data_IF_087642290787
#
_entry.id   IF_087642290787
#
_cell.length_a   1.000
_cell.length_b   1.000
_cell.length_c   1.000
_cell.angle_alpha   90.00
_cell.angle_beta   90.00
_cell.angle_gamma   90.00
#
_symmetry.space_group_name_H-M   'P 1'
#
loop_
_entity.id
_entity.type
_entity.pdbx_description
1 polymer ?
#
# COMPACT_ATOMS: atom_id res chain seq x y z
N UNK A 1 12.17 7.02 6.61
CA UNK A 1 12.63 5.26 6.33
C UNK A 1 13.63 4.73 5.41
N UNK A 2 14.60 3.61 5.94
CA UNK A 2 15.35 2.77 5.14
C UNK A 2 14.19 2.30 3.83
N UNK A 3 15.31 2.55 2.62
CA UNK A 3 14.74 1.77 1.27
C UNK A 3 14.10 0.44 1.57
N UNK A 4 14.37 -0.28 2.54
CA UNK A 4 14.08 -1.53 2.71
C UNK A 4 12.54 -1.42 2.45
N UNK A 5 11.97 -0.47 3.10
CA UNK A 5 10.34 -1.08 3.61
C UNK A 5 9.48 -0.68 2.12
N UNK A 6 10.05 -0.04 1.40
CA UNK A 6 9.12 0.89 0.62
C UNK A 6 9.76 0.11 -1.00
N UNK A 7 8.55 0.21 -1.90
CA UNK A 7 8.93 -0.49 -3.22
C UNK A 7 8.01 0.39 -4.15
N UNK A 8 9.06 0.52 -5.17
CA UNK A 8 8.43 1.72 -6.57
C UNK A 8 7.32 1.12 -7.92
N UNK A 9 6.54 1.55 -8.25
CA UNK A 9 5.77 1.08 -8.81
C UNK A 9 5.85 2.73 -9.99
N UNK A 10 5.79 2.41 -11.58
CA UNK A 10 5.84 3.14 -12.39
C UNK A 10 3.75 3.37 -12.76
N UNK A 11 3.41 4.71 -12.71
CA UNK A 11 2.01 4.78 -12.71
C UNK A 11 2.16 5.82 -14.15
N UNK A 12 0.54 5.78 -14.80
CA UNK A 12 0.81 6.80 -15.43
C UNK A 12 1.56 7.97 -15.65
N UNK A 13 1.97 8.36 -17.20
CA UNK A 13 2.93 9.58 -17.41
C UNK A 13 4.41 9.21 -16.89
N UNK A 14 4.61 8.22 -16.88
CA UNK A 14 6.19 8.24 -16.03
C UNK A 14 6.61 8.82 -14.88
N UNK A 15 5.58 8.90 -13.96
CA UNK A 15 5.28 9.11 -12.63
C UNK A 15 5.90 7.69 -11.62
N UNK A 16 6.84 7.88 -10.82
CA UNK A 16 7.56 7.04 -10.07
C UNK A 16 6.21 6.79 -8.64
N UNK A 17 5.34 5.89 -8.11
CA UNK A 17 4.84 5.87 -6.65
C UNK A 17 5.64 5.14 -5.83
N UNK A 18 5.82 5.66 -4.71
CA UNK A 18 6.75 4.74 -3.60
C UNK A 18 5.47 4.17 -3.11
N UNK A 19 4.99 2.88 -2.16
CA UNK A 19 4.22 2.41 -1.46
C UNK A 19 5.20 1.64 -1.10
N UNK A 20 4.16 1.29 0.67
CA UNK A 20 4.43 0.10 1.44
C UNK A 20 4.04 -1.47 0.96
N UNK A 21 4.83 -2.60 0.63
CA UNK A 21 4.06 -3.82 -0.09
C UNK A 21 3.35 -4.37 1.51
N UNK A 22 2.38 -5.15 1.51
CA UNK A 22 1.88 -5.42 2.54
C UNK A 22 2.52 -6.25 3.87
N UNK A 23 3.61 -7.12 2.72
CA UNK A 23 4.82 -7.54 3.85
C UNK A 23 5.68 -6.68 4.89
N UNK A 24 5.64 -5.38 4.21
CA UNK A 24 6.50 -4.72 5.15
C UNK A 24 5.52 -4.01 5.77
N UNK A 25 4.32 -3.73 6.29
CA UNK A 25 3.19 -3.18 6.85
C UNK A 25 3.34 -4.52 8.33
N UNK A 26 3.04 -5.87 7.98
CA UNK A 26 3.20 -6.66 8.52
C UNK A 26 4.44 -7.07 9.44
N UNK A 27 5.55 -6.88 8.50
CA UNK A 27 6.85 -6.95 9.44
C UNK A 27 7.29 -5.62 10.54
N UNK A 28 6.73 -4.33 10.15
CA UNK A 28 6.52 -3.31 11.07
C UNK A 28 5.53 -3.28 12.16
N UNK A 29 4.90 -4.27 11.93
CA UNK A 29 3.69 -4.32 13.04
C UNK A 29 4.58 -5.55 14.22
N UNK A 30 4.62 -6.43 13.42
CA UNK A 30 5.30 -7.58 13.94
C UNK A 30 7.08 -6.89 15.40
N UNK A 31 7.74 -6.00 14.63
CA UNK A 31 9.26 -5.56 15.20
C UNK A 31 8.33 -4.39 16.13
N UNK A 32 7.26 -3.74 15.89
CA UNK A 32 6.90 -2.77 16.89
C UNK A 32 5.83 -3.34 18.03
N UNK A 33 5.21 -4.16 17.72
CA UNK A 33 4.13 -4.52 18.82
C UNK A 33 4.45 -5.91 19.40
N UNK A 34 4.93 -7.49 18.44
CA UNK A 34 5.48 -8.40 18.69
C UNK A 34 3.88 -9.24 18.00
N UNK A 35 4.77 -10.64 17.33
CA UNK A 35 3.67 -11.09 16.15
C UNK A 35 2.47 -11.76 17.24
N UNK A 36 2.09 -11.77 18.46
CA UNK A 36 1.31 -12.57 19.33
C UNK A 36 0.21 -11.05 19.88
N UNK A 37 0.79 -10.02 19.52
CA UNK A 37 0.32 -8.79 20.35
C UNK A 37 -0.22 -7.98 19.19
N UNK A 38 -1.02 -8.24 18.19
CA UNK A 38 -1.90 -7.27 17.11
C UNK A 38 -2.09 -8.72 16.41
N UNK A 39 -3.70 -7.96 16.16
CA UNK A 39 -4.63 -8.90 14.68
C UNK A 39 -5.25 -7.74 14.15
N UNK A 40 -5.67 -8.46 13.20
CA UNK A 40 -6.26 -7.73 11.63
C UNK A 40 -7.97 -8.67 12.06
N UNK A 41 -9.14 -7.65 11.06
CA UNK A 41 -10.27 -8.29 10.57
C UNK A 41 -10.77 -7.43 9.60
N UNK A 42 -11.16 -7.54 8.88
CA UNK A 42 -12.25 -7.57 7.56
C UNK A 42 -13.28 -7.48 8.08
N UNK A 43 -13.90 -6.60 8.78
CA UNK A 43 -15.50 -6.31 9.28
C UNK A 43 -16.43 -6.03 8.24
N UNK A 44 -16.31 -5.25 6.73
CA UNK A 44 -17.11 -4.53 6.49
C UNK A 44 -16.30 -5.16 4.90
N UNK A 45 -17.16 -5.54 3.77
CA UNK A 45 -17.35 -6.07 2.96
C UNK A 45 -18.71 -5.09 1.84
N UNK A 46 -18.13 -4.45 0.61
CA UNK A 46 -19.48 -3.66 -0.06
C UNK A 46 -18.82 -3.88 -1.52
N UNK A 47 -19.35 -4.65 -2.17
CA UNK A 47 -19.44 -4.24 -3.77
C UNK A 47 -19.95 -3.18 -4.83
N UNK A 48 -19.27 -2.24 -4.68
CA UNK A 48 -20.11 -0.93 -4.72
C UNK A 48 -19.95 -1.21 -6.80
N UNK A 49 -19.65 -1.94 -7.37
CA UNK A 49 -19.53 -1.83 -8.70
C UNK A 49 -19.11 -3.50 -8.81
N UNK A 50 -20.25 -4.06 -10.01
CA UNK A 50 -20.34 -5.25 -10.32
C UNK A 50 -21.16 -5.23 -11.64
N UNK A 51 -20.20 -5.07 -12.95
CA UNK A 51 -21.07 -5.08 -14.07
C UNK A 51 -20.28 -5.59 -14.88
N UNK A 52 -20.88 -6.41 -15.86
CA UNK A 52 -20.30 -6.72 -17.22
C UNK A 52 -21.20 -6.46 -18.47
N UNK A 53 -20.46 -5.89 -19.45
CA UNK A 53 -20.84 -5.61 -20.49
C UNK A 53 -21.31 -6.47 -21.44
N UNK A 54 -22.82 -7.05 -21.71
CA UNK A 54 -23.67 -7.66 -22.07
C UNK A 54 -22.78 -8.01 -24.06
N UNK A 55 -22.38 -6.73 -24.45
CA UNK A 55 -21.53 -7.35 -25.42
C UNK A 55 -20.42 -7.58 -26.06
N UNK A 56 -19.36 -7.23 -25.10
CA UNK A 56 -18.17 -6.93 -25.17
C UNK A 56 -17.54 -8.03 -23.72
N UNK A 57 -18.10 -8.70 -22.90
CA UNK A 57 -17.97 -9.26 -21.63
C UNK A 57 -17.00 -8.62 -21.00
N UNK A 58 -16.77 -7.01 -21.06
CA UNK A 58 -16.08 -6.24 -20.49
C UNK A 58 -16.58 -6.46 -18.93
N UNK A 59 -16.11 -6.48 -18.00
CA UNK A 59 -16.09 -6.51 -16.30
C UNK A 59 -15.27 -4.66 -16.13
N UNK A 60 -16.05 -4.27 -15.08
CA UNK A 60 -15.74 -3.04 -14.00
C UNK A 60 -16.40 -3.71 -12.29
N UNK A 61 -14.92 -4.02 -11.79
CA UNK A 61 -15.01 -4.34 -10.93
C UNK A 61 -14.99 -3.85 -9.71
N UNK A 62 -15.37 -3.17 -8.19
CA UNK A 62 -15.15 -2.15 -7.54
C UNK A 62 -15.41 -2.97 -5.79
N UNK A 63 -14.57 -2.61 -5.19
CA UNK A 63 -14.84 -3.32 -3.75
C UNK A 63 -14.42 -2.06 -2.88
N UNK A 64 -15.20 -1.92 -1.76
CA UNK A 64 -14.47 -1.16 -0.21
C UNK A 64 -14.35 -1.69 0.55
N UNK A 65 -13.67 -1.93 1.69
CA UNK A 65 -13.65 -3.09 2.56
C UNK A 65 -13.07 -1.68 4.21
N UNK A 66 -13.58 -2.21 4.94
CA UNK A 66 -13.15 -1.75 6.21
C UNK A 66 -12.30 -2.97 7.16
N UNK A 67 -10.86 -2.24 7.93
CA UNK A 67 -9.94 -2.89 8.23
C UNK A 67 -10.37 -2.93 9.91
N UNK A 68 -10.31 -3.54 10.77
CA UNK A 68 -9.92 -3.51 12.36
C UNK A 68 -8.40 -3.94 12.05
N UNK A 69 -7.43 -2.93 12.97
CA UNK A 69 -6.37 -3.99 13.36
C UNK A 69 -6.40 -3.16 14.85
N UNK A 70 -6.40 -4.53 15.34
CA UNK A 70 -6.46 -4.07 17.14
C UNK A 70 -4.78 -4.60 17.79
N UNK A 71 -4.37 -4.11 18.88
CA UNK A 71 -2.92 -4.36 19.42
C UNK A 71 -3.47 -4.26 21.02
N UNK A 72 -2.29 -5.31 21.79
CA UNK A 72 -2.25 -6.13 23.18
C UNK A 72 -1.27 -5.44 23.64
N UNK A 73 -0.86 -4.30 24.54
CA UNK A 73 -0.01 -4.18 25.68
C UNK A 73 0.39 -5.42 26.35
N UNK A 74 1.43 -5.23 27.12
CA UNK A 74 1.93 -5.95 27.70
C UNK A 74 1.28 -6.06 29.30
N UNK A 75 0.16 -5.20 29.53
CA UNK A 75 -0.39 -5.04 30.69
C UNK A 75 -1.37 -5.77 30.72
N UNK A 76 -2.06 -6.02 29.08
CA UNK A 76 -3.24 -6.59 28.89
C UNK A 76 -3.66 -5.31 28.34
N UNK A 77 -4.08 -4.15 28.18
CA UNK A 77 -4.74 -3.23 27.51
C UNK A 77 -4.52 -3.21 26.30
N UNK A 78 -5.90 -3.30 25.78
CA UNK A 78 -6.36 -3.44 23.94
C UNK A 78 -6.09 -1.87 23.32
N UNK A 79 -6.24 -1.79 22.00
CA UNK A 79 -6.64 -0.58 21.49
C UNK A 79 -6.28 -0.87 20.09
N UNK A 80 -7.45 -0.10 19.18
CA UNK A 80 -7.32 0.11 18.08
C UNK A 80 -7.54 0.77 17.10
N UNK A 81 -7.66 0.73 15.92
CA UNK A 81 -7.72 1.54 14.83
C UNK A 81 -8.56 0.73 13.82
N UNK A 82 -9.40 1.63 12.92
CA UNK A 82 -9.97 0.99 11.90
C UNK A 82 -9.86 2.17 10.61
N UNK A 83 -9.95 1.91 9.34
CA UNK A 83 -9.91 2.41 8.12
C UNK A 83 -10.60 1.34 7.07
N UNK A 84 -10.65 2.44 6.08
CA UNK A 84 -11.55 2.10 4.80
C UNK A 84 -10.02 1.83 3.96
N UNK A 85 -10.23 0.77 3.02
CA UNK A 85 -9.41 0.90 1.42
C UNK A 85 -10.34 0.40 0.54
N UNK A 86 -10.01 0.37 -0.31
CA UNK A 86 -10.93 -0.05 -1.78
C UNK A 86 -10.19 -0.19 -3.19
N UNK A 87 -10.35 -1.05 -3.86
CA UNK A 87 -9.86 -1.05 -5.50
C UNK A 87 -10.95 -1.14 -6.44
N UNK A 88 -10.60 -1.10 -7.17
CA UNK A 88 -11.07 -0.98 -8.59
C UNK A 88 -10.47 -1.89 -9.85
N UNK A 89 -10.90 -2.59 -10.39
CA UNK A 89 -10.56 -3.04 -11.74
C UNK A 89 -11.12 -3.43 -13.13
N UNK A 90 -10.56 -3.42 -14.31
CA UNK A 90 -11.49 -3.42 -15.41
C UNK A 90 -10.79 -4.84 -16.19
N UNK A 91 -11.18 -5.53 -17.22
CA UNK A 91 -10.69 -6.31 -17.87
C UNK A 91 -11.54 -7.50 -18.35
N UNK A 92 -11.49 -8.52 -19.68
CA UNK A 92 -12.31 -9.62 -19.47
C UNK A 92 -12.69 -10.83 -18.53
N UNK A 93 -11.71 -11.09 -18.37
CA UNK A 93 -11.72 -12.23 -16.85
C UNK A 93 -12.25 -12.20 -15.62
N UNK A 94 -13.88 -12.04 -15.50
CA UNK A 94 -14.53 -11.77 -14.35
C UNK A 94 -14.01 -12.45 -13.43
N UNK A 95 -13.22 -13.87 -13.59
CA UNK A 95 -13.06 -14.32 -11.93
C UNK A 95 -11.66 -13.94 -11.40
N UNK A 96 -11.05 -13.65 -12.74
CA UNK A 96 -9.71 -13.13 -12.28
C UNK A 96 -9.60 -11.35 -11.59
N UNK A 97 -10.54 -10.79 -12.36
CA UNK A 97 -10.42 -9.36 -11.64
C UNK A 97 -11.04 -9.12 -10.83
N UNK A 98 -12.57 -9.71 -10.23
CA UNK A 98 -13.19 -10.08 -9.00
C UNK A 98 -12.12 -10.41 -7.54
N UNK A 99 -11.59 -11.28 -8.57
CA UNK A 99 -10.00 -12.01 -6.98
C UNK A 99 -9.01 -11.17 -6.96
N UNK A 100 -8.45 -10.55 -8.13
CA UNK A 100 -7.46 -9.06 -7.76
C UNK A 100 -8.34 -7.76 -7.14
N UNK A 101 -9.33 -7.25 -7.34
CA UNK A 101 -10.17 -6.15 -6.70
C UNK A 101 -10.36 -6.86 -5.29
N UNK A 102 -10.69 -7.91 -4.83
CA UNK A 102 -11.25 -8.18 -3.59
C UNK A 102 -10.04 -8.07 -2.95
N UNK A 103 -8.66 -8.59 -3.49
CA UNK A 103 -6.71 -8.76 -2.96
C UNK A 103 -6.81 -7.26 -2.65
N UNK A 104 -7.27 -6.52 -3.56
CA UNK A 104 -6.34 -5.33 -3.51
C UNK A 104 -7.06 -4.28 -2.19
N UNK A 105 -8.25 -4.66 -2.49
CA UNK A 105 -8.91 -3.56 -1.74
C UNK A 105 -9.10 -3.91 -0.09
N UNK A 106 -8.46 -5.17 0.20
CA UNK A 106 -8.31 -5.82 1.46
C UNK A 106 -7.25 -5.19 2.05
N UNK A 107 -5.96 -5.47 1.39
CA UNK A 107 -4.72 -5.32 1.28
C UNK A 107 -4.43 -3.87 1.39
N UNK A 108 -5.50 -2.58 0.86
CA UNK A 108 -5.35 -1.16 1.08
C UNK A 108 -6.09 -0.75 2.64
N UNK A 109 -7.29 -1.47 3.17
CA UNK A 109 -7.93 -0.86 4.06
C UNK A 109 -6.97 -1.80 5.05
N UNK A 110 -6.24 -2.62 4.93
CA UNK A 110 -5.53 -3.34 6.21
C UNK A 110 -4.12 -2.28 6.07
N UNK A 111 -3.37 -2.03 5.15
CA UNK A 111 -2.13 -0.87 5.53
C UNK A 111 -2.25 0.55 5.76
N UNK A 112 -3.68 1.18 5.76
CA UNK A 112 -4.82 2.51 5.96
C UNK A 112 -5.14 2.27 7.21
N UNK A 113 -5.43 0.65 8.01
CA UNK A 113 -5.21 0.98 9.38
C UNK A 113 -3.94 0.90 10.29
N UNK A 114 -2.94 0.15 9.42
CA UNK A 114 -1.79 0.01 9.89
C UNK A 114 -1.48 1.31 10.21
N UNK A 115 -1.24 2.20 9.48
CA UNK A 115 -0.67 3.94 9.15
C UNK A 115 -0.88 4.84 10.04
N UNK A 116 -2.36 4.18 11.11
CA UNK A 116 -3.19 5.22 11.90
C UNK A 116 -1.87 4.78 13.27
N UNK A 117 -1.25 3.78 13.44
CA UNK A 117 -0.38 3.30 14.48
C UNK A 117 1.06 4.09 14.55
N UNK A 118 1.29 5.51 13.65
CA UNK A 118 2.14 6.22 13.11
C UNK A 118 3.32 5.90 12.11
N UNK A 119 4.65 6.55 12.60
CA UNK A 119 5.09 7.05 10.95
C UNK A 119 6.31 5.54 11.60
N UNK A 120 6.37 4.82 12.46
CA UNK A 120 6.72 3.72 13.03
C UNK A 120 6.57 2.54 11.53
N UNK A 121 5.05 2.80 11.60
CA UNK A 121 4.33 1.79 11.09
C UNK A 121 3.44 1.77 9.47
N UNK A 122 4.01 2.69 9.26
CA UNK A 122 4.00 3.11 7.87
C UNK A 122 3.33 4.50 7.46
N UNK A 123 2.94 5.20 8.99
CA UNK A 123 2.16 7.01 8.59
C UNK A 123 3.15 7.76 7.53
N UNK A 124 3.82 8.07 7.65
CA UNK A 124 4.99 8.96 6.48
C UNK A 124 4.58 8.71 5.08
N UNK A 125 4.30 7.57 4.84
CA UNK A 125 3.67 7.32 3.22
C UNK A 125 2.10 7.51 2.93
N UNK A 126 1.37 7.86 3.52
CA UNK A 126 -0.03 8.33 3.97
C UNK A 126 -0.40 9.60 3.66
N UNK A 127 0.88 10.21 4.08
CA UNK A 127 0.68 11.89 4.16
C UNK A 127 0.41 12.27 2.57
N UNK A 128 1.39 11.56 1.67
CA UNK A 128 1.34 12.32 -0.02
C UNK A 128 0.83 10.38 -0.36
N UNK A 129 -0.32 10.58 -1.16
CA UNK A 129 -0.25 11.09 -2.54
C UNK A 129 0.89 11.40 -3.14
N UNK A 130 2.42 10.80 -3.23
CA UNK A 130 3.65 11.12 -3.48
C UNK A 130 3.41 11.95 -5.24
N UNK A 131 2.39 13.36 -5.44
CA UNK A 131 2.87 14.32 -6.01
C UNK A 131 4.20 14.49 -5.39
N UNK A 132 5.31 14.58 -6.12
CA UNK A 132 6.77 15.35 -5.97
C UNK A 132 7.63 14.62 -4.82
N UNK A 133 7.93 13.82 -4.79
CA UNK A 133 8.99 13.88 -4.61
C UNK A 133 10.18 13.33 -5.61
N UNK A 134 10.82 15.34 -6.33
CA UNK A 134 11.97 15.41 -6.33
C UNK A 134 12.95 14.76 -8.03
N UNK A 135 12.29 15.51 -8.58
CA UNK A 135 13.23 15.76 -9.93
C UNK A 135 14.50 16.24 -9.33
N UNK A 136 14.90 16.47 -7.98
CA UNK A 136 15.80 17.42 -7.69
C UNK A 136 17.14 16.96 -7.12
N UNK A 137 17.48 15.51 -6.88
CA UNK A 137 18.25 14.67 -6.18
C UNK A 137 19.20 13.87 -6.52
N UNK A 138 18.62 12.93 -7.71
CA UNK A 138 18.57 11.92 -8.23
C UNK A 138 19.41 12.06 -9.72
N UNK A 139 19.57 13.46 -10.09
CA UNK A 139 20.44 13.93 -11.30
C UNK A 139 21.67 14.37 -10.63
N UNK A 140 21.84 14.61 -9.44
CA UNK A 140 23.04 15.17 -9.22
C UNK A 140 24.22 14.32 -8.73
N UNK A 141 23.41 12.64 -8.32
CA UNK A 141 24.68 12.20 -8.11
C UNK A 141 24.78 11.51 -9.20
N UNK A 142 24.47 11.26 -10.04
CA UNK A 142 24.57 10.67 -11.53
C UNK A 142 25.96 11.71 -12.38
N UNK A 143 25.90 13.14 -11.74
CA UNK A 143 26.57 13.73 -12.76
C UNK A 143 27.78 13.83 -11.98
N UNK A 144 27.79 13.79 -10.70
CA UNK A 144 29.30 13.49 -9.69
C UNK A 144 30.02 12.47 -10.17
N UNK A 145 29.52 11.23 -10.52
CA UNK A 145 29.95 9.71 -10.34
C UNK A 145 30.40 9.86 -11.63
N UNK A 146 29.85 10.31 -12.95
CA UNK A 146 30.72 10.36 -14.06
C UNK A 146 31.64 11.23 -14.53
N UNK A 147 32.06 12.32 -13.86
CA UNK A 147 32.93 13.22 -13.57
C UNK A 147 34.22 12.37 -13.04
N UNK A 148 33.90 11.87 -11.87
CA UNK A 148 34.85 10.96 -11.44
C UNK A 148 35.97 9.78 -12.07
N UNK A 149 34.39 8.82 -12.86
CA UNK A 149 35.31 8.32 -13.79
C UNK A 149 36.19 8.58 -15.00
N UNK A 150 36.08 9.87 -15.49
CA UNK A 150 37.03 10.38 -16.62
C UNK A 150 38.14 10.86 -16.43
N UNK A 151 38.39 10.83 -14.91
CA UNK A 151 39.79 11.75 -14.52
C UNK A 151 40.76 10.55 -14.06
N UNK A 152 40.34 9.15 -14.45
CA UNK A 152 41.17 8.05 -13.76
C UNK A 152 41.97 7.26 -15.01
N UNK A 153 41.67 8.19 -16.17
CA UNK A 153 42.95 7.34 -17.94
C UNK A 153 43.93 8.30 -18.00
#
# INVERSE_FOLDING_TARGET
MSTKYTSTRTGNAGKTFLYIPVRCAIELMNMTFGHENWSNEINTIENYMDEEDPDTGYCRIGYRMKCKVMVTKSDGTTFFHENVGGAYNTGYDYGSITTNTYKAAASDALKRAISLFGIATGSMLDDEHLNDTDNHDITKKRKHEKTFLKTKK
#
